data_IF_242812629787
#
_entry.id   IF_242812629787
#
_cell.length_a   1.000
_cell.length_b   1.000
_cell.length_c   1.000
_cell.angle_alpha   90.00
_cell.angle_beta   90.00
_cell.angle_gamma   90.00
#
_symmetry.space_group_name_H-M   'P 1'
#
loop_
_entity.id
_entity.type
_entity.pdbx_description
1 polymer ?
#
# COMPACT_ATOMS: atom_id res chain seq x y z
N UNK A 1 21.32 4.94 0.84
CA UNK A 1 19.57 5.66 1.07
C UNK A 1 18.91 4.97 0.85
N UNK A 2 18.06 4.76 0.86
CA UNK A 2 16.73 3.94 0.45
C UNK A 2 16.16 5.12 -0.73
N UNK A 3 16.21 4.53 -2.26
CA UNK A 3 15.87 5.38 -2.89
C UNK A 3 14.05 4.79 -3.18
N UNK A 4 13.83 4.22 -2.88
CA UNK A 4 12.03 4.09 -2.91
C UNK A 4 11.92 3.08 -1.46
N UNK A 5 11.15 3.16 -0.87
CA UNK A 5 10.35 2.61 0.48
C UNK A 5 9.06 2.13 0.08
N UNK A 6 8.81 0.85 0.05
CA UNK A 6 7.34 0.46 -0.03
C UNK A 6 7.11 -0.12 1.01
N UNK A 7 5.42 0.76 1.59
CA UNK A 7 4.96 0.76 2.80
C UNK A 7 3.47 -0.07 2.18
N UNK A 8 3.32 -1.39 3.20
CA UNK A 8 1.98 -1.55 3.27
C UNK A 8 0.97 -1.17 4.41
N UNK A 9 0.17 -0.56 4.37
CA UNK A 9 -0.44 -0.11 5.62
C UNK A 9 -1.67 -0.99 5.78
N UNK A 10 -1.55 -1.67 7.26
CA UNK A 10 -2.76 -2.73 7.44
C UNK A 10 -3.24 -2.97 8.94
N UNK A 11 -4.15 -3.10 9.09
CA UNK A 11 -5.00 -2.13 10.79
C UNK A 11 -6.05 -3.82 10.62
N UNK A 12 -6.00 -4.87 11.74
CA UNK A 12 -7.06 -5.48 12.51
C UNK A 12 -8.13 -5.03 12.42
N UNK A 13 -8.43 -3.58 13.05
CA UNK A 13 -9.95 -2.75 13.16
C UNK A 13 -10.36 -1.63 11.67
N UNK A 14 -11.42 -2.89 11.23
CA UNK A 14 -12.04 -2.15 10.50
C UNK A 14 -13.40 -2.45 10.39
N UNK A 15 -13.99 -1.19 10.52
CA UNK A 15 -15.29 -1.32 10.96
C UNK A 15 -16.55 -2.67 9.73
N UNK A 16 -16.04 -1.82 8.02
CA UNK A 16 -16.95 -2.56 7.28
C UNK A 16 -16.22 -4.53 7.22
N UNK A 17 -15.36 -4.72 8.03
CA UNK A 17 -14.46 -6.27 7.55
C UNK A 17 -12.94 -6.47 8.42
N UNK A 18 -13.76 -6.88 9.90
CA UNK A 18 -12.67 -6.52 11.13
C UNK A 18 -12.01 -8.04 10.65
N UNK A 19 -10.66 -7.66 11.58
CA UNK A 19 -8.88 -8.45 10.71
C UNK A 19 -8.79 -8.95 8.97
N UNK A 20 -9.65 -7.80 8.22
CA UNK A 20 -9.39 -7.93 7.29
C UNK A 20 -8.06 -8.46 5.96
N UNK A 21 -6.64 -8.01 6.93
CA UNK A 21 -5.37 -8.43 6.63
C UNK A 21 -5.17 -9.88 6.81
N UNK A 22 -5.56 -10.80 7.67
CA UNK A 22 -5.97 -12.00 8.09
C UNK A 22 -6.62 -12.91 7.39
N UNK A 23 -7.83 -12.09 7.02
CA UNK A 23 -8.59 -12.75 5.81
C UNK A 23 -7.94 -13.60 4.64
N UNK A 24 -8.34 -14.75 4.74
CA UNK A 24 -7.92 -15.83 3.66
C UNK A 24 -8.64 -15.84 2.48
N UNK A 25 -7.82 -15.97 1.26
CA UNK A 25 -7.83 -16.31 0.35
C UNK A 25 -7.14 -17.26 -0.50
N UNK A 26 -7.56 -18.35 -0.94
CA UNK A 26 -7.25 -19.93 -1.43
C UNK A 26 -6.36 -20.25 -0.43
N UNK A 27 -6.52 -20.34 0.90
CA UNK A 27 -5.71 -20.16 2.00
C UNK A 27 -5.12 -19.42 1.98
N UNK A 28 -4.60 -18.28 1.68
CA UNK A 28 -3.14 -17.68 2.38
C UNK A 28 -3.94 -16.23 2.47
N UNK A 29 -3.56 -15.43 3.78
CA UNK A 29 -3.72 -14.31 4.50
C UNK A 29 -3.51 -13.41 3.26
N UNK A 30 -4.53 -12.70 3.48
CA UNK A 30 -4.57 -11.05 2.12
C UNK A 30 -3.43 -10.66 2.14
N UNK A 31 -2.90 -9.94 3.45
CA UNK A 31 -1.61 -9.31 3.80
C UNK A 31 -0.37 -9.97 3.25
N UNK A 32 -0.12 -11.45 3.11
CA UNK A 32 0.99 -12.23 2.46
C UNK A 32 0.66 -12.08 0.93
N UNK A 33 -0.50 -12.59 0.42
CA UNK A 33 -0.82 -11.98 -1.13
C UNK A 33 -0.02 -10.52 -1.57
N UNK A 34 -0.93 -9.42 -0.99
CA UNK A 34 -0.07 -8.02 -1.12
C UNK A 34 0.92 -7.50 -0.85
N UNK A 35 1.89 -8.72 0.34
CA UNK A 35 3.37 -8.40 -0.02
C UNK A 35 4.13 -9.14 -0.75
N UNK A 36 3.54 -10.27 -1.47
CA UNK A 36 4.32 -11.11 -2.72
C UNK A 36 3.83 -10.30 -3.88
N UNK A 37 3.19 -9.44 -3.37
CA UNK A 37 3.10 -8.93 -5.67
C UNK A 37 3.94 -7.97 -5.43
N UNK A 38 4.15 -7.43 -4.35
CA UNK A 38 5.84 -6.66 -4.80
C UNK A 38 7.34 -7.87 -4.83
N UNK A 39 7.83 -8.88 -4.13
CA UNK A 39 8.27 -9.37 -4.27
C UNK A 39 8.05 -10.29 -5.53
N UNK A 40 7.10 -10.48 -6.29
CA UNK A 40 7.23 -10.80 -7.47
C UNK A 40 6.81 -9.88 -8.49
N UNK A 41 7.12 -8.34 -8.20
CA UNK A 41 7.22 -7.59 -9.20
C UNK A 41 9.18 -7.07 -9.23
N UNK A 42 9.90 -8.03 -8.65
CA UNK A 42 11.19 -7.69 -8.13
C UNK A 42 11.70 -6.46 -6.67
N UNK A 43 10.97 -6.21 -6.14
CA UNK A 43 11.13 -5.18 -5.13
C UNK A 43 11.69 -6.03 -3.99
N UNK A 44 12.66 -5.35 -3.60
CA UNK A 44 13.52 -6.43 -2.30
C UNK A 44 12.98 -5.83 -1.20
N UNK A 45 13.05 -7.21 -0.30
CA UNK A 45 12.28 -7.49 1.18
C UNK A 45 12.69 -6.64 1.83
N UNK A 46 13.92 -6.23 1.63
CA UNK A 46 14.53 -5.02 2.45
C UNK A 46 14.19 -3.82 2.30
N UNK A 47 13.54 -3.37 1.21
CA UNK A 47 12.56 -2.25 0.85
C UNK A 47 10.95 -2.16 0.62
N UNK A 48 10.72 -3.36 1.85
CA UNK A 48 9.17 -3.70 2.04
C UNK A 48 8.60 -3.60 3.56
N UNK A 49 8.42 -2.60 3.72
CA UNK A 49 7.39 -2.40 5.41
C UNK A 49 6.56 -2.85 5.59
N UNK A 50 5.83 -3.80 6.19
CA UNK A 50 4.16 -3.68 6.75
C UNK A 50 3.81 -2.62 7.96
N UNK A 51 3.12 -1.64 7.51
CA UNK A 51 2.50 -0.76 8.70
C UNK A 51 1.69 -1.09 9.59
N UNK A 52 1.55 -1.47 10.83
CA UNK A 52 0.36 -2.56 11.50
C UNK A 52 0.03 -1.47 12.29
N UNK A 53 -0.95 -2.03 13.29
CA UNK A 53 -1.65 -1.83 14.62
C UNK A 53 -0.75 -2.85 15.16
N UNK A 54 -1.10 -2.39 16.82
CA UNK A 54 -0.63 -3.36 17.91
C UNK A 54 -1.54 -5.06 17.83
N UNK A 55 -1.30 -5.22 17.24
CA UNK A 55 -2.29 -6.65 16.86
C UNK A 55 -1.23 -7.80 17.11
N UNK A 56 -1.36 -9.09 18.36
CA UNK A 56 -0.92 -10.37 18.56
C UNK A 56 -0.45 -11.19 16.84
N UNK A 57 -1.76 -11.57 16.40
CA UNK A 57 -2.08 -12.44 15.55
C UNK A 57 -1.52 -12.13 14.25
N UNK A 58 -1.52 -10.73 14.14
CA UNK A 58 -0.99 -10.27 12.52
C UNK A 58 0.54 -10.04 12.59
N UNK A 59 1.13 -9.70 13.88
CA UNK A 59 2.74 -9.76 14.45
C UNK A 59 3.27 -10.91 14.51
N UNK A 60 2.18 -12.18 14.79
CA UNK A 60 2.33 -13.31 14.25
C UNK A 60 2.75 -14.16 12.68
N UNK A 61 1.81 -13.77 12.25
CA UNK A 61 1.93 -13.85 10.86
C UNK A 61 3.01 -13.26 10.11
N UNK A 62 3.28 -12.02 10.36
CA UNK A 62 4.75 -11.60 9.74
C UNK A 62 5.57 -12.03 10.30
N UNK A 63 6.24 -12.50 11.51
CA UNK A 63 7.14 -13.12 11.84
C UNK A 63 7.39 -14.10 11.20
N UNK A 64 6.32 -15.06 11.55
CA UNK A 64 6.20 -16.52 10.85
C UNK A 64 7.23 -16.79 9.54
N UNK A 65 6.39 -15.23 8.91
CA UNK A 65 6.99 -15.16 7.45
C UNK A 65 8.21 -14.41 6.88
N UNK A 66 8.64 -13.95 7.96
CA UNK A 66 9.99 -13.13 8.09
C UNK A 66 10.07 -12.05 7.48
N UNK A 67 8.51 -11.42 7.18
CA UNK A 67 8.36 -10.16 6.74
C UNK A 67 8.75 -8.66 7.82
N UNK A 68 9.24 -7.82 6.87
CA UNK A 68 9.97 -6.73 8.01
C UNK A 68 8.60 -5.81 8.23
N UNK A 69 8.05 -5.35 9.52
CA UNK A 69 6.96 -4.97 10.28
C UNK A 69 7.70 -3.35 10.77
N UNK A 70 6.30 -2.39 11.28
CA UNK A 70 6.30 -1.64 12.28
C UNK A 70 5.35 -1.28 12.58
N UNK A 71 5.36 -1.44 13.97
CA UNK A 71 4.09 -1.26 14.80
C UNK A 71 3.72 0.63 14.83
N UNK A 72 2.68 0.58 13.85
CA UNK A 72 2.04 2.35 14.08
C UNK A 72 0.68 2.72 15.21
N UNK A 73 0.59 3.23 16.04
CA UNK A 73 -0.20 2.96 16.68
C UNK A 73 -1.76 4.27 16.48
N UNK A 74 -1.02 5.59 16.50
CA UNK A 74 -1.95 6.33 16.68
C UNK A 74 -2.30 6.98 15.08
N UNK A 75 -2.18 6.22 13.99
CA UNK A 75 -2.52 6.31 12.96
C UNK A 75 -4.28 6.08 12.33
N UNK A 76 -4.78 7.28 12.13
CA UNK A 76 -6.03 7.28 11.77
C UNK A 76 -6.55 6.34 10.46
N UNK A 77 -5.68 6.65 9.15
CA UNK A 77 -5.53 6.07 7.85
C UNK A 77 -4.23 5.17 7.28
N UNK A 78 -4.24 5.00 6.07
CA UNK A 78 -3.34 4.07 5.66
C UNK A 78 -2.16 5.30 5.63
N UNK A 79 -2.60 6.25 4.98
CA UNK A 79 -1.57 7.65 4.34
C UNK A 79 -1.10 8.25 5.64
N UNK A 80 -1.23 8.19 7.05
CA UNK A 80 -0.75 8.33 8.03
C UNK A 80 0.34 7.43 8.66
N UNK A 81 -0.35 6.12 8.90
CA UNK A 81 0.92 4.86 8.94
C UNK A 81 2.04 5.10 8.26
N UNK A 82 1.43 5.65 6.59
CA UNK A 82 2.97 6.20 5.52
C UNK A 82 3.80 7.26 6.01
N UNK A 83 2.89 8.01 6.76
CA UNK A 83 3.89 9.28 7.04
C UNK A 83 4.51 9.17 8.47
N UNK A 84 3.80 7.88 8.91
CA UNK A 84 4.73 7.93 10.53
C UNK A 84 5.93 7.13 10.28
N UNK A 85 6.02 5.76 8.57
CA UNK A 85 6.83 4.94 8.85
C UNK A 85 7.96 6.52 7.96
N UNK A 86 7.55 7.08 7.32
CA UNK A 86 8.59 8.17 6.89
C UNK A 86 9.23 9.20 7.85
N UNK A 87 8.81 9.27 8.99
CA UNK A 87 9.52 10.09 10.02
C UNK A 87 10.48 8.88 10.81
N UNK A 88 10.38 7.64 10.87
CA UNK A 88 11.40 6.52 11.16
C UNK A 88 12.81 6.48 10.20
N UNK A 89 12.01 5.56 8.99
CA UNK A 89 12.81 5.01 8.25
C UNK A 89 12.97 6.09 6.66
N UNK A 90 14.17 6.72 6.83
CA UNK A 90 14.64 7.79 5.97
C UNK A 90 14.50 6.73 4.23
N UNK A 91 14.20 7.40 3.57
CA UNK A 91 14.08 7.08 1.83
C UNK A 91 13.98 7.95 1.24
N UNK A 92 14.42 8.22 0.07
CA UNK A 92 13.87 9.54 -1.30
C UNK A 92 12.41 9.40 -1.31
N UNK A 93 11.87 8.08 -1.36
CA UNK A 93 10.61 7.96 -2.41
C UNK A 93 9.28 7.29 -1.41
N UNK A 94 8.47 6.99 -0.60
CA UNK A 94 7.51 6.50 0.19
C UNK A 94 6.23 5.85 -1.45
N UNK A 95 6.53 4.44 -1.49
CA UNK A 95 5.58 3.71 -2.11
C UNK A 95 4.48 3.25 -1.24
N UNK A 96 2.86 3.56 -1.09
CA UNK A 96 2.40 3.14 -0.65
C UNK A 96 1.29 1.99 -1.56
N UNK A 97 1.23 0.86 -0.83
CA UNK A 97 0.62 -0.03 -1.34
C UNK A 97 -0.91 -0.52 -0.42
N UNK A 98 -2.18 -0.51 -0.66
CA UNK A 98 -2.61 -0.41 0.21
C UNK A 98 -2.86 -2.19 0.39
N UNK A 99 -3.53 -2.37 1.66
CA UNK A 99 -2.69 -3.98 2.20
C UNK A 99 -3.92 -4.60 1.81
N UNK A 100 -5.28 -4.67 0.96
CA UNK A 100 -6.00 -5.07 0.45
C UNK A 100 -5.90 -4.98 -0.90
N UNK A 101 -4.52 -4.82 -1.92
CA UNK A 101 -4.70 -4.76 -3.03
C UNK A 101 -4.06 -6.19 -3.47
N UNK A 102 -4.16 -7.15 -2.66
CA UNK A 102 -3.86 -8.59 -3.60
C UNK A 102 -4.10 -9.48 -4.92
N UNK A 103 -3.97 -8.32 -5.64
CA UNK A 103 -4.65 -8.60 -6.72
C UNK A 103 -3.96 -7.39 -7.86
N UNK A 104 -3.17 -6.70 -7.08
CA UNK A 104 -2.48 -5.56 -7.78
C UNK A 104 -1.49 -6.06 -8.83
N UNK A 105 -1.32 -6.11 -9.78
CA UNK A 105 -1.23 -5.77 -11.33
C UNK A 105 0.47 -5.90 -11.47
N UNK A 106 1.79 -7.06 -11.65
CA UNK A 106 2.89 -6.46 -11.48
C UNK A 106 3.55 -5.41 -12.06
N UNK A 107 3.00 -5.40 -13.49
CA UNK A 107 3.33 -4.04 -14.75
C UNK A 107 3.19 -2.69 -13.73
N UNK A 108 1.68 -2.70 -12.93
CA UNK A 108 1.32 -1.36 -12.65
C UNK A 108 3.00 -1.27 -11.48
N UNK A 109 3.20 -2.11 -10.20
CA UNK A 109 4.31 -2.30 -9.61
C UNK A 109 5.46 -1.80 -10.22
N UNK A 110 5.60 -2.43 -11.37
CA UNK A 110 6.63 -2.05 -11.50
C UNK A 110 7.21 -0.86 -12.34
N UNK A 111 5.94 -0.43 -13.24
CA UNK A 111 6.02 1.24 -13.77
C UNK A 111 6.25 2.40 -12.33
N UNK A 112 5.35 1.94 -11.59
CA UNK A 112 5.92 2.94 -10.11
C UNK A 112 7.02 2.64 -10.00
N UNK A 113 7.80 1.94 -9.75
CA UNK A 113 9.32 1.53 -9.06
C UNK A 113 10.67 2.10 -10.06
N UNK A 114 10.23 1.89 -11.48
CA UNK A 114 10.74 2.96 -12.53
C UNK A 114 10.42 4.46 -13.00
N UNK A 115 9.45 4.77 -12.42
CA UNK A 115 8.90 6.17 -12.21
C UNK A 115 10.47 7.12 -11.85
N UNK A 116 10.76 7.89 -12.49
CA UNK A 116 11.33 8.98 -12.25
C UNK A 116 10.23 10.01 -11.68
N UNK A 117 10.81 10.47 -10.62
CA UNK A 117 9.97 11.10 -9.47
C UNK A 117 10.78 12.58 -9.36
N UNK A 118 11.72 12.90 -10.10
CA UNK A 118 12.81 14.25 -9.88
C UNK A 118 11.59 15.25 -10.02
N UNK A 119 11.68 16.07 -9.67
CA UNK A 119 10.89 17.17 -9.97
C UNK A 119 9.44 17.25 -9.27
N UNK A 120 8.82 16.38 -8.85
CA UNK A 120 7.57 16.05 -8.60
C UNK A 120 7.65 15.62 -7.09
N UNK A 121 6.52 16.12 -6.25
CA UNK A 121 6.09 15.95 -5.08
C UNK A 121 5.28 14.70 -4.05
N UNK A 122 4.75 14.35 -5.39
CA UNK A 122 3.64 13.22 -5.05
C UNK A 122 3.37 12.62 -6.97
N UNK A 123 2.95 11.29 -7.15
CA UNK A 123 2.69 11.09 -7.97
C UNK A 123 1.29 9.26 -7.44
N UNK A 124 0.44 9.89 -8.53
CA UNK A 124 -0.63 8.54 -8.35
C UNK A 124 -0.76 7.62 -9.50
N UNK A 125 -1.49 6.46 -9.04
CA UNK A 125 -1.85 5.49 -10.33
C UNK A 125 -2.96 5.91 -10.47
N UNK A 126 -3.87 6.40 -11.52
CA UNK A 126 -5.31 6.12 -11.93
C UNK A 126 -5.34 5.07 -13.57
N UNK A 127 -6.87 4.91 -13.48
CA UNK A 127 -7.87 4.44 -14.64
C UNK A 127 -8.71 5.13 -14.81
N UNK A 128 -9.06 4.79 -16.26
CA UNK A 128 -10.50 5.49 -16.62
C UNK A 128 -11.77 5.14 -16.35
N UNK A 129 -12.46 5.92 -15.95
CA UNK A 129 -14.41 5.44 -15.80
C UNK A 129 -14.51 4.95 -17.04
N UNK A 130 -15.41 3.76 -16.83
CA UNK A 130 -15.63 3.04 -17.90
C UNK A 130 -17.14 3.26 -17.76
N UNK A 131 -17.97 3.59 -17.03
CA UNK A 131 -19.57 3.83 -16.83
C UNK A 131 -19.73 4.74 -16.60
N UNK A 132 -21.26 5.36 -16.23
CA UNK A 132 -21.72 6.25 -15.72
C UNK A 132 -22.08 5.86 -14.10
N UNK A 133 -22.31 4.49 -13.88
CA UNK A 133 -22.67 3.59 -12.57
C UNK A 133 -21.10 4.06 -11.88
N UNK A 134 -19.74 3.78 -12.43
CA UNK A 134 -18.72 4.16 -11.51
C UNK A 134 -18.48 5.57 -11.40
N UNK A 135 -18.90 6.61 -12.32
CA UNK A 135 -18.75 7.77 -12.23
C UNK A 135 -19.63 8.58 -11.48
N UNK A 136 -20.82 7.62 -11.56
CA UNK A 136 -21.38 8.62 -9.92
C UNK A 136 -21.47 7.75 -8.55
N UNK A 137 -21.05 7.08 -8.57
CA UNK A 137 -20.29 6.05 -7.47
C UNK A 137 -19.78 7.07 -6.45
N UNK A 138 -20.22 7.08 -5.24
CA UNK A 138 -19.28 7.62 -3.89
C UNK A 138 -18.03 6.63 -3.14
N UNK A 139 -18.42 5.51 -4.04
CA UNK A 139 -17.21 3.92 -3.56
C UNK A 139 -16.25 3.90 -4.50
N UNK A 140 -16.35 4.82 -5.64
CA UNK A 140 -15.26 4.82 -7.28
C UNK A 140 -14.22 6.57 -6.09
N UNK A 141 -13.28 6.14 -6.17
CA UNK A 141 -12.78 7.77 -6.04
C UNK A 141 -12.38 7.77 -7.52
N UNK A 142 -12.54 9.21 -7.45
CA UNK A 142 -12.10 9.92 -8.92
C UNK A 142 -10.99 11.15 -8.82
N UNK A 143 -10.35 11.38 -9.63
CA UNK A 143 -9.37 12.28 -10.25
C UNK A 143 -9.66 13.14 -10.97
N UNK A 144 -9.66 14.35 -10.37
CA UNK A 144 -9.73 15.58 -11.29
C UNK A 144 -8.36 16.57 -11.83
N UNK A 145 -8.26 16.86 -12.62
CA UNK A 145 -7.02 17.36 -13.92
C UNK A 145 -7.32 18.52 -13.40
N UNK A 146 -6.46 19.49 -13.48
CA UNK A 146 -6.38 20.85 -13.42
C UNK A 146 -6.59 21.07 -15.26
N UNK A 147 -7.20 22.58 -15.63
CA UNK A 147 -7.01 22.58 -17.08
C UNK A 147 -5.46 22.66 -17.62
N UNK A 148 -4.81 22.68 -17.37
CA UNK A 148 -3.35 22.60 -17.32
C UNK A 148 -2.65 21.48 -17.59
N UNK A 149 -3.63 20.26 -16.76
CA UNK A 149 -3.24 18.41 -16.88
C UNK A 149 -2.66 18.24 -15.44
N UNK A 150 -1.87 19.32 -14.69
CA UNK A 150 -1.36 19.00 -13.39
C UNK A 150 -2.87 18.23 -12.54
N UNK A 151 -2.35 17.81 -11.41
CA UNK A 151 -3.09 17.13 -10.06
C UNK A 151 -3.38 18.18 -9.58
#
# INVERSE_FOLDING_TARGET
>A
MIDKLYVIPARMKSTRFPGKPLAKIWGTEMILLTYNRLVLAGVSNDHIIVAIDNNYDLVKVLKTNKINYEIVRDAITGTDRVAEIARRIPATYYVNLQGDEPLMPLENIQRMSNLNLEGFGAAIGYCKIATKAEQNSPKVPKIVFSTSGDL
#
